data_IF_241236361178
#
_entry.id   IF_241236361178
#
_cell.length_a   1.000
_cell.length_b   1.000
_cell.length_c   1.000
_cell.angle_alpha   90.00
_cell.angle_beta   90.00
_cell.angle_gamma   90.00
#
_symmetry.space_group_name_H-M   'P 1'
#
loop_
_entity.id
_entity.type
_entity.pdbx_description
1 polymer ?
#
# COMPACT_ATOMS: atom_id res chain seq x y z
N UNK A 1 15.33 -6.01 -114.68
CA UNK A 1 16.45 -6.73 -113.81
C UNK A 1 16.21 -6.03 -111.88
N UNK A 2 15.23 -6.15 -111.35
CA UNK A 2 14.78 -5.33 -110.49
C UNK A 2 15.86 -5.64 -109.09
N UNK A 3 15.45 -4.26 -108.53
CA UNK A 3 16.61 -4.18 -107.46
C UNK A 3 15.36 -4.29 -106.13
N UNK A 4 15.69 -5.14 -105.32
CA UNK A 4 14.99 -4.83 -103.90
C UNK A 4 15.01 -3.98 -103.08
N UNK A 5 14.50 -3.37 -102.44
CA UNK A 5 14.15 -2.08 -101.24
C UNK A 5 14.45 -2.69 -100.10
N UNK A 6 15.10 -2.64 -99.23
CA UNK A 6 15.16 -3.40 -97.62
C UNK A 6 14.69 -2.03 -96.79
N UNK A 7 13.65 -2.23 -96.35
CA UNK A 7 13.01 -1.64 -95.64
C UNK A 7 13.21 -2.06 -94.13
N UNK A 8 13.79 -1.37 -93.41
CA UNK A 8 14.06 -1.14 -91.87
C UNK A 8 13.25 -0.55 -90.93
N UNK A 9 12.58 -1.48 -90.17
CA UNK A 9 11.20 -1.23 -89.73
C UNK A 9 12.14 -0.52 -88.39
N UNK A 10 12.07 0.70 -88.05
CA UNK A 10 11.82 1.51 -86.76
C UNK A 10 10.85 0.96 -85.73
N UNK A 11 11.69 0.15 -84.32
CA UNK A 11 10.47 0.03 -83.71
C UNK A 11 10.58 1.24 -82.59
N UNK A 12 9.33 1.75 -82.09
CA UNK A 12 9.26 3.00 -81.20
C UNK A 12 9.42 2.59 -79.82
N UNK A 13 10.37 3.42 -79.44
CA UNK A 13 11.28 3.74 -78.29
C UNK A 13 9.99 3.36 -76.87
N UNK A 14 9.41 3.15 -75.73
CA UNK A 14 8.60 2.74 -74.85
C UNK A 14 8.69 4.64 -73.99
N UNK A 15 8.10 4.99 -73.85
CA UNK A 15 8.40 6.41 -73.06
C UNK A 15 8.80 5.79 -71.32
N UNK A 16 10.18 6.45 -70.95
CA UNK A 16 10.84 5.95 -69.21
C UNK A 16 9.92 6.84 -68.70
N UNK A 17 8.90 6.22 -67.92
CA UNK A 17 8.11 7.06 -66.79
C UNK A 17 8.67 7.99 -66.20
N UNK A 18 9.02 8.97 -65.90
CA UNK A 18 9.82 9.72 -64.96
C UNK A 18 8.26 9.43 -63.25
N UNK A 19 9.37 8.74 -62.98
CA UNK A 19 9.29 8.11 -61.58
C UNK A 19 8.87 9.15 -60.77
N UNK A 20 7.57 9.32 -59.86
CA UNK A 20 7.05 10.63 -59.07
C UNK A 20 7.79 10.43 -57.76
N UNK A 21 9.03 12.00 -57.83
CA UNK A 21 9.34 12.05 -56.43
C UNK A 21 8.80 11.48 -55.41
N UNK A 22 9.57 11.03 -54.05
CA UNK A 22 9.12 9.98 -52.90
C UNK A 22 7.93 11.39 -52.17
N UNK A 23 8.62 12.35 -52.18
CA UNK A 23 7.42 13.37 -51.45
C UNK A 23 6.24 13.71 -52.01
N UNK A 24 6.25 13.51 -53.60
CA UNK A 24 4.91 13.34 -53.98
C UNK A 24 3.73 12.08 -53.56
N UNK A 25 4.03 11.37 -52.73
CA UNK A 25 3.04 10.22 -52.30
C UNK A 25 2.70 10.42 -50.99
N UNK A 26 1.41 10.32 -50.75
CA UNK A 26 0.59 10.17 -49.37
C UNK A 26 1.12 9.95 -48.50
N UNK A 27 1.65 8.60 -49.01
CA UNK A 27 1.86 7.37 -47.80
C UNK A 27 3.51 7.93 -47.42
N UNK A 28 4.18 8.93 -47.95
CA UNK A 28 5.71 9.24 -47.61
C UNK A 28 5.14 10.14 -46.05
N UNK A 29 4.59 11.14 -46.31
CA UNK A 29 3.84 11.83 -45.34
C UNK A 29 3.04 11.22 -43.97
N UNK A 30 2.67 10.22 -44.43
CA UNK A 30 1.93 9.58 -43.21
C UNK A 30 2.73 8.81 -42.44
N UNK A 31 3.98 8.32 -43.05
CA UNK A 31 5.09 7.46 -42.69
C UNK A 31 5.88 8.68 -42.03
N UNK A 32 5.82 10.03 -42.24
CA UNK A 32 6.64 10.74 -41.56
C UNK A 32 5.61 11.22 -40.00
N UNK A 33 4.80 11.29 -40.34
CA UNK A 33 3.44 11.44 -38.92
C UNK A 33 3.86 10.46 -38.43
N UNK A 34 3.97 9.40 -38.54
CA UNK A 34 3.74 7.94 -37.17
C UNK A 34 5.38 8.39 -36.78
N UNK A 35 6.11 8.08 -37.61
CA UNK A 35 7.36 8.42 -36.93
C UNK A 35 7.50 9.62 -36.17
N UNK A 36 6.73 10.86 -36.47
CA UNK A 36 6.57 12.55 -35.65
C UNK A 36 5.98 11.82 -34.10
N UNK A 37 4.90 11.14 -34.75
CA UNK A 37 3.88 10.71 -33.18
C UNK A 37 4.52 10.02 -32.24
N UNK A 38 5.70 8.82 -33.07
CA UNK A 38 6.30 8.10 -31.98
C UNK A 38 7.76 8.67 -31.80
N UNK A 39 8.29 9.69 -32.02
CA UNK A 39 9.34 10.57 -31.46
C UNK A 39 8.91 11.57 -30.32
N UNK A 40 7.52 12.27 -30.66
CA UNK A 40 6.78 12.66 -29.50
C UNK A 40 6.61 11.89 -28.37
N UNK A 41 5.69 10.83 -28.52
CA UNK A 41 5.51 10.00 -27.31
C UNK A 41 6.81 9.59 -26.92
N UNK A 42 8.18 8.89 -27.26
CA UNK A 42 9.10 8.78 -26.58
C UNK A 42 9.81 9.92 -26.15
N UNK A 43 10.06 11.16 -26.47
CA UNK A 43 10.16 12.31 -25.72
C UNK A 43 9.26 12.27 -24.66
N UNK A 44 8.06 12.59 -24.85
CA UNK A 44 7.11 12.54 -23.51
C UNK A 44 7.83 11.42 -22.45
N UNK A 45 7.96 10.52 -22.67
CA UNK A 45 8.08 9.07 -22.19
C UNK A 45 9.70 9.80 -21.53
N UNK A 46 10.84 10.34 -21.95
CA UNK A 46 11.90 10.21 -21.60
C UNK A 46 12.38 11.30 -21.02
N UNK A 47 11.51 12.43 -20.91
CA UNK A 47 11.04 13.68 -19.91
C UNK A 47 11.28 12.70 -18.86
N UNK A 48 12.29 13.25 -17.95
CA UNK A 48 12.19 12.83 -16.42
C UNK A 48 11.41 13.38 -15.95
N UNK A 49 10.54 13.10 -14.98
CA UNK A 49 9.54 13.61 -14.02
C UNK A 49 10.65 14.84 -13.23
N UNK A 50 9.93 15.76 -13.32
CA UNK A 50 11.45 16.96 -12.13
C UNK A 50 11.48 16.49 -11.13
N UNK A 51 12.68 16.06 -10.49
CA UNK A 51 13.22 15.58 -9.13
C UNK A 51 12.64 16.44 -8.78
N UNK A 52 11.06 15.89 -8.01
CA UNK A 52 10.48 16.63 -6.22
C UNK A 52 11.53 16.88 -5.63
N UNK A 53 12.14 18.22 -5.21
CA UNK A 53 12.89 18.97 -4.72
C UNK A 53 12.64 18.01 -3.55
N UNK A 54 13.18 17.68 -2.34
CA UNK A 54 13.04 16.82 -1.11
C UNK A 54 12.75 18.07 -0.25
N UNK A 55 11.03 17.96 0.03
CA UNK A 55 10.44 18.91 1.15
C UNK A 55 11.86 18.79 2.39
N UNK A 56 12.46 19.68 3.04
CA UNK A 56 13.29 19.78 3.87
C UNK A 56 11.97 19.90 5.21
N UNK A 57 12.19 18.88 6.06
CA UNK A 57 10.75 19.03 6.91
C UNK A 57 11.47 19.63 8.34
N UNK A 58 12.84 20.28 8.10
CA UNK A 58 13.40 20.79 9.14
C UNK A 58 12.63 22.35 8.86
N UNK A 59 12.95 22.52 7.84
CA UNK A 59 12.86 24.29 6.90
C UNK A 59 11.22 24.39 7.38
N UNK A 60 10.18 23.62 7.28
CA UNK A 60 8.65 23.60 7.70
C UNK A 60 8.31 24.70 9.26
N UNK A 61 7.42 25.06 9.02
CA UNK A 61 6.59 26.18 10.57
C UNK A 61 5.88 24.83 11.03
N UNK A 62 5.69 24.61 12.26
CA UNK A 62 4.93 24.19 12.59
C UNK A 62 3.16 24.74 12.65
N UNK A 63 2.56 23.84 12.24
CA UNK A 63 0.89 23.85 11.91
C UNK A 63 0.70 22.99 10.71
N UNK A 64 -0.51 23.72 9.52
CA UNK A 64 -1.04 22.84 8.66
C UNK A 64 0.07 22.66 7.45
N UNK A 65 0.75 21.80 6.95
CA UNK A 65 1.90 21.77 5.95
C UNK A 65 1.24 21.56 4.47
N UNK A 66 0.07 20.97 4.20
CA UNK A 66 -0.38 20.67 3.25
C UNK A 66 -1.71 20.31 3.59
N UNK A 67 -2.97 20.34 2.56
CA UNK A 67 -4.06 19.79 2.34
C UNK A 67 -4.35 18.94 1.00
N UNK A 68 -4.82 17.98 1.03
CA UNK A 68 -4.91 17.21 -0.35
C UNK A 68 -6.14 16.42 -0.40
N UNK A 69 -6.89 17.28 -1.29
CA UNK A 69 -8.46 16.15 -1.74
C UNK A 69 -8.29 14.99 -3.15
N UNK A 70 -8.50 14.27 -2.72
CA UNK A 70 -8.57 12.87 -3.04
C UNK A 70 -9.59 11.87 -3.77
N UNK A 71 -9.89 11.30 -4.11
CA UNK A 71 -11.32 10.48 -4.57
C UNK A 71 -11.59 9.66 -3.26
N UNK A 72 -10.69 9.69 -2.41
CA UNK A 72 -11.02 8.67 -1.11
C UNK A 72 -11.29 9.16 0.04
N UNK A 73 -10.21 10.34 0.33
CA UNK A 73 -9.84 10.77 1.54
C UNK A 73 -9.63 12.98 1.47
N UNK A 74 -10.13 13.74 2.32
CA UNK A 74 -9.46 14.60 2.95
C UNK A 74 -7.97 14.12 3.27
N UNK A 75 -6.74 14.78 2.85
CA UNK A 75 -5.59 14.50 3.80
C UNK A 75 -5.18 15.45 4.08
N UNK A 76 -4.30 15.58 5.32
CA UNK A 76 -3.56 16.48 5.98
C UNK A 76 -2.51 16.50 6.41
N UNK A 77 -1.83 17.12 6.29
CA UNK A 77 -0.12 17.17 6.88
C UNK A 77 0.18 18.23 7.86
N UNK A 78 0.42 17.47 9.14
CA UNK A 78 0.86 18.81 9.74
C UNK A 78 2.01 18.34 10.48
N UNK A 79 3.28 19.82 11.06
CA UNK A 79 4.08 19.55 11.37
C UNK A 79 4.05 20.07 12.74
N UNK A 80 4.17 19.46 13.94
CA UNK A 80 4.06 19.52 15.47
C UNK A 80 5.36 20.06 15.94
N UNK A 81 5.10 20.78 17.03
CA UNK A 81 5.70 21.95 17.65
C UNK A 81 7.35 20.92 18.18
N UNK A 82 7.02 20.08 18.29
CA UNK A 82 8.06 18.58 18.68
C UNK A 82 8.69 18.55 17.26
N UNK A 83 8.27 18.55 16.27
CA UNK A 83 9.14 18.58 15.07
C UNK A 83 8.65 17.30 14.09
N UNK A 84 7.96 16.47 14.78
CA UNK A 84 6.84 15.37 13.92
C UNK A 84 5.96 15.84 12.94
N UNK A 85 6.08 14.75 12.21
CA UNK A 85 4.82 15.27 10.74
C UNK A 85 3.95 14.15 11.32
N UNK A 86 2.55 14.96 11.02
CA UNK A 86 1.60 14.27 11.16
C UNK A 86 0.46 14.03 9.73
N UNK A 87 0.12 12.61 9.53
CA UNK A 87 -0.44 12.38 8.85
C UNK A 87 -2.17 12.21 9.26
N UNK A 88 -3.20 13.10 8.62
CA UNK A 88 -4.12 12.53 9.60
C UNK A 88 -5.49 12.93 8.39
N UNK A 89 -6.54 11.78 8.38
CA UNK A 89 -7.54 11.44 7.13
C UNK A 89 -8.71 12.62 7.86
N UNK A 90 -10.04 12.99 7.28
CA UNK A 90 -11.54 13.55 7.39
C UNK A 90 -10.93 14.89 7.55
N UNK A 91 -12.80 15.37 7.77
CA UNK A 91 -12.98 16.63 7.40
C UNK A 91 -12.21 17.65 8.76
N UNK A 92 -11.76 18.92 8.66
CA UNK A 92 -11.72 19.89 9.90
C UNK A 92 -11.89 19.68 11.41
N UNK A 93 -12.87 19.29 11.60
CA UNK A 93 -13.56 18.54 13.14
C UNK A 93 -13.44 17.46 13.77
N UNK A 94 -13.58 16.37 12.60
CA UNK A 94 -13.08 14.91 13.04
C UNK A 94 -11.83 14.06 12.15
N UNK A 95 -10.65 14.59 12.42
CA UNK A 95 -9.36 14.02 12.36
C UNK A 95 -9.07 12.85 12.81
N UNK A 96 -8.49 11.47 11.70
CA UNK A 96 -7.56 10.65 12.45
C UNK A 96 -6.63 10.73 12.35
N UNK A 97 -5.88 10.38 13.38
CA UNK A 97 -4.31 10.52 12.66
C UNK A 97 -3.83 9.02 12.50
N UNK A 98 -3.44 9.14 11.26
CA UNK A 98 -3.24 8.15 10.68
C UNK A 98 -1.61 7.40 10.60
N UNK A 99 -0.74 7.91 10.75
CA UNK A 99 0.64 8.23 10.97
C UNK A 99 1.61 9.27 11.44
N UNK A 100 2.45 8.66 12.03
CA UNK A 100 3.38 10.21 13.05
C UNK A 100 5.09 9.60 12.33
N UNK A 101 5.27 10.32 11.97
CA UNK A 101 7.03 10.51 11.72
C UNK A 101 7.54 11.73 12.85
N UNK A 102 8.48 10.81 13.57
CA UNK A 102 9.70 11.72 13.33
C UNK A 102 10.88 11.64 12.57
N UNK A 103 10.98 12.86 11.88
CA UNK A 103 12.01 13.12 10.09
C UNK A 103 13.35 13.23 11.05
N UNK A 104 13.76 13.02 12.76
CA UNK A 104 15.15 13.15 12.73
C UNK A 104 15.46 11.50 12.66
N UNK A 105 15.03 10.30 12.76
CA UNK A 105 14.80 9.33 13.39
C UNK A 105 14.11 8.21 12.43
N UNK A 106 14.52 7.74 11.20
CA UNK A 106 13.64 6.99 10.06
C UNK A 106 13.50 5.63 10.66
N UNK A 107 14.09 4.87 12.02
CA UNK A 107 13.27 3.71 12.33
C UNK A 107 12.59 4.16 13.78
N UNK A 108 12.25 5.20 14.11
CA UNK A 108 11.14 5.66 15.23
C UNK A 108 9.93 5.42 14.77
N UNK A 109 9.12 4.76 15.75
CA UNK A 109 7.77 4.28 15.70
C UNK A 109 6.63 5.28 16.70
N UNK A 110 6.81 6.22 16.61
CA UNK A 110 5.82 7.06 17.82
C UNK A 110 4.70 6.22 17.96
N UNK A 111 3.71 5.97 17.13
CA UNK A 111 2.36 5.04 17.46
C UNK A 111 2.94 4.05 17.63
N UNK A 112 2.17 4.03 18.85
CA UNK A 112 2.25 2.82 19.51
C UNK A 112 2.07 1.26 19.22
N UNK A 113 0.86 1.81 18.31
CA UNK A 113 0.28 0.08 17.77
C UNK A 113 1.01 -0.25 16.50
N UNK A 114 1.97 0.79 15.76
CA UNK A 114 2.67 0.09 14.64
C UNK A 114 4.15 -0.86 15.52
N UNK A 115 4.88 -0.18 16.51
CA UNK A 115 5.74 -0.77 17.23
C UNK A 115 5.05 -2.55 17.79
N UNK A 116 3.93 -2.98 17.96
CA UNK A 116 3.22 -3.85 18.14
C UNK A 116 3.00 -4.67 16.97
N UNK A 117 2.88 -3.99 15.97
CA UNK A 117 2.77 -4.78 14.33
C UNK A 117 4.14 -5.53 14.50
N UNK A 118 5.36 -4.95 15.22
CA UNK A 118 6.25 -5.59 14.90
C UNK A 118 6.65 -7.09 15.22
N UNK A 119 5.38 -7.37 16.37
CA UNK A 119 5.27 -8.66 16.90
C UNK A 119 5.34 -9.69 15.77
N UNK A 120 5.12 -9.36 14.13
CA UNK A 120 4.66 -10.46 13.65
C UNK A 120 6.54 -11.07 13.09
N UNK A 121 7.37 -10.00 13.27
CA UNK A 121 8.75 -10.37 13.37
C UNK A 121 9.61 -11.79 14.52
N UNK A 122 8.58 -11.90 15.32
CA UNK A 122 8.88 -13.16 15.92
C UNK A 122 8.22 -14.47 16.26
N UNK A 123 6.74 -13.88 14.98
CA UNK A 123 6.49 -15.27 14.78
C UNK A 123 6.01 -15.71 13.31
N UNK A 124 6.45 -14.87 11.98
CA UNK A 124 6.69 -15.25 11.21
C UNK A 124 7.83 -16.61 11.16
N UNK A 125 7.28 -17.65 9.91
CA UNK A 125 8.21 -18.71 9.59
C UNK A 125 10.31 -18.24 9.30
N UNK A 126 9.81 -17.08 8.31
CA UNK A 126 11.11 -16.75 7.68
C UNK A 126 10.69 -15.23 7.76
N UNK A 127 11.84 -14.53 6.98
CA UNK A 127 11.81 -13.20 6.55
C UNK A 127 12.05 -12.98 5.50
N UNK A 128 11.61 -13.49 4.18
CA UNK A 128 12.08 -13.41 2.55
C UNK A 128 11.21 -12.59 1.92
N UNK A 129 9.68 -12.96 2.55
CA UNK A 129 8.66 -11.96 1.60
C UNK A 129 7.63 -11.62 2.86
N UNK A 130 6.80 -10.37 2.75
CA UNK A 130 5.99 -9.93 3.29
C UNK A 130 5.42 -9.08 2.56
N UNK A 131 4.26 -8.53 2.90
CA UNK A 131 3.05 -7.64 2.35
C UNK A 131 2.52 -6.90 3.43
N UNK A 132 2.07 -5.52 3.27
CA UNK A 132 1.15 -4.53 4.26
C UNK A 132 0.11 -4.30 2.84
N UNK A 133 -0.96 -4.44 3.53
CA UNK A 133 -2.54 -3.94 2.97
C UNK A 133 -2.91 -2.64 3.79
N UNK A 134 -2.48 -1.46 2.65
CA UNK A 134 -3.19 0.22 3.86
C UNK A 134 -1.40 0.32 4.42
N UNK A 135 -1.00 1.38 3.92
CA UNK A 135 0.38 2.37 3.96
C UNK A 135 0.21 3.54 4.39
N UNK A 136 -0.63 4.12 4.49
CA UNK A 136 -0.85 5.49 5.45
C UNK A 136 0.27 6.35 5.41
N UNK A 137 1.14 6.70 6.30
CA UNK A 137 2.49 7.12 6.01
C UNK A 137 3.87 6.68 6.31
N UNK A 138 3.43 5.02 5.51
CA UNK A 138 4.18 3.88 5.52
C UNK A 138 5.15 3.66 6.85
N UNK A 139 5.26 4.39 7.82
CA UNK A 139 6.11 3.72 9.38
C UNK A 139 6.52 2.16 9.48
N UNK A 140 5.26 1.28 8.90
CA UNK A 140 5.92 0.34 9.64
C UNK A 140 6.03 -0.81 9.10
N UNK A 141 6.05 -0.28 7.60
CA UNK A 141 6.62 -1.00 6.47
C UNK A 141 7.59 -0.79 6.15
N UNK A 142 8.13 0.49 6.31
CA UNK A 142 9.49 0.78 6.13
C UNK A 142 10.49 0.82 7.19
N UNK A 143 9.81 0.72 8.30
CA UNK A 143 10.39 0.43 9.66
C UNK A 143 10.95 -1.31 9.23
N UNK A 144 10.43 -1.94 8.91
CA UNK A 144 10.68 -3.45 8.51
C UNK A 144 11.62 -3.48 7.61
N UNK A 145 11.42 -2.60 6.57
CA UNK A 145 12.13 -3.25 5.46
C UNK A 145 13.87 -2.53 5.94
N UNK A 146 13.76 -1.20 6.53
CA UNK A 146 14.79 -0.98 6.71
C UNK A 146 15.63 -1.78 7.75
N UNK A 147 15.28 -2.13 8.69
CA UNK A 147 15.68 -2.81 9.62
C UNK A 147 15.83 -4.61 9.07
N UNK A 148 15.41 -5.08 7.70
CA UNK A 148 15.38 -6.27 7.15
C UNK A 148 15.03 -5.97 5.80
N UNK A 149 16.63 -5.83 5.09
CA UNK A 149 17.03 -4.50 3.83
C UNK A 149 16.73 -6.04 2.83
N UNK A 150 16.70 -7.42 3.62
CA UNK A 150 16.84 -8.33 2.07
C UNK A 150 15.35 -9.27 2.12
N UNK A 151 14.76 -8.64 3.20
CA UNK A 151 12.88 -8.95 2.88
C UNK A 151 12.39 -8.11 1.80
N UNK A 152 11.70 -9.33 0.82
CA UNK A 152 10.90 -8.10 -0.32
C UNK A 152 9.57 -8.33 0.37
N UNK A 153 9.49 -6.83 0.51
CA UNK A 153 8.42 -6.45 0.95
C UNK A 153 7.51 -5.21 0.08
N UNK A 154 6.42 -6.08 -0.20
CA UNK A 154 5.42 -4.99 -0.91
C UNK A 154 4.10 -4.44 -0.48
N UNK A 155 4.13 -3.43 0.03
CA UNK A 155 3.00 -2.20 0.58
C UNK A 155 1.94 -2.06 -0.62
N UNK A 156 0.84 -2.09 -0.25
CA UNK A 156 -0.37 -2.15 -0.91
C UNK A 156 -1.00 -1.32 -0.52
N UNK A 157 -1.55 0.28 -1.24
CA UNK A 157 -2.22 1.14 -1.26
C UNK A 157 -3.43 1.81 -2.26
N UNK A 158 -4.49 1.86 -1.74
CA UNK A 158 -5.95 2.26 -2.49
C UNK A 158 -5.05 3.61 -3.22
N UNK A 159 -5.26 4.64 -2.44
CA UNK A 159 -5.39 6.35 -2.65
C UNK A 159 -3.99 6.29 -3.08
N UNK A 160 -3.69 7.15 -4.57
CA UNK A 160 -2.61 7.16 -4.80
C UNK A 160 -2.11 8.66 -4.18
N UNK A 161 -2.80 9.41 -3.74
CA UNK A 161 -2.51 10.62 -2.62
C UNK A 161 -1.67 10.20 -1.62
N UNK A 162 -2.35 9.19 -1.13
CA UNK A 162 -1.48 8.66 -0.09
C UNK A 162 -0.27 8.16 -0.31
N UNK A 163 0.10 7.53 -1.20
CA UNK A 163 1.64 7.25 -1.72
C UNK A 163 2.41 8.45 -2.15
N UNK A 164 1.87 9.19 -2.65
CA UNK A 164 2.68 10.60 -2.94
C UNK A 164 3.19 10.94 -2.12
N UNK A 165 2.28 11.40 -1.16
CA UNK A 165 2.35 11.85 0.66
C UNK A 165 3.34 11.34 1.48
N UNK A 166 3.52 9.75 1.46
CA UNK A 166 4.61 9.12 2.08
C UNK A 166 5.82 9.12 1.39
N UNK A 167 5.69 9.33 0.27
CA UNK A 167 7.31 9.88 -0.39
C UNK A 167 7.94 11.05 0.24
N UNK A 168 6.18 12.21 -0.15
CA UNK A 168 6.82 13.64 -0.20
C UNK A 168 7.29 13.96 1.21
N UNK A 169 6.77 13.82 1.74
CA UNK A 169 7.06 14.29 3.51
C UNK A 169 7.62 12.98 4.57
N UNK A 170 7.13 11.35 4.52
CA UNK A 170 7.30 10.69 5.09
C UNK A 170 8.65 9.78 4.59
N UNK A 171 9.31 10.08 3.39
CA UNK A 171 10.34 9.50 2.77
C UNK A 171 9.77 8.45 2.90
N UNK A 172 8.98 7.62 2.39
CA UNK A 172 8.94 6.07 2.26
C UNK A 172 8.50 5.86 0.68
N UNK A 173 9.19 5.50 -0.44
CA UNK A 173 9.21 5.02 -1.64
C UNK A 173 9.93 3.82 -1.77
N UNK A 174 9.78 3.74 -3.15
CA UNK A 174 10.22 2.57 -3.36
C UNK A 174 11.62 2.30 -3.73
N UNK A 175 12.79 1.05 -2.94
CA UNK A 175 13.81 0.90 -3.14
C UNK A 175 14.35 -0.24 -3.03
N UNK A 176 15.36 -0.69 -3.45
CA UNK A 176 15.70 -2.22 -3.12
C UNK A 176 14.44 -3.48 -3.06
N UNK A 177 14.73 -3.68 -1.91
CA UNK A 177 13.60 -4.94 -1.56
C UNK A 177 12.19 -4.42 -1.39
N UNK A 178 11.80 -2.98 -1.40
CA UNK A 178 10.51 -2.59 -0.87
C UNK A 178 9.90 -1.65 -2.11
N UNK A 179 8.42 -2.08 -1.98
CA UNK A 179 7.55 -1.80 -3.48
C UNK A 179 6.95 -1.67 -3.11
N UNK A 180 6.42 -0.42 -3.47
CA UNK A 180 4.28 0.30 -3.23
C UNK A 180 3.80 0.17 -4.35
N UNK A 181 2.55 -0.35 -4.59
CA UNK A 181 1.74 -0.94 -5.18
C UNK A 181 0.24 0.17 -5.13
N UNK A 182 0.45 0.72 -5.99
CA UNK A 182 -1.63 1.49 -5.96
C UNK A 182 -2.35 0.74 -6.52
N UNK A 183 -3.51 -0.21 -5.59
CA UNK A 183 -4.48 -0.97 -6.25
C UNK A 183 -5.22 -0.92 -4.80
N UNK A 184 -6.54 -1.54 -4.79
CA UNK A 184 -7.31 -2.52 -3.52
C UNK A 184 -6.35 -2.95 -3.19
N UNK A 185 -6.30 -3.76 -1.78
CA UNK A 185 -5.91 -4.59 -1.15
C UNK A 185 -6.35 -5.81 -2.05
N UNK A 186 -7.23 -6.16 -1.21
CA UNK A 186 -8.50 -7.43 -1.17
C UNK A 186 -8.08 -7.69 -3.21
N UNK A 187 -8.11 -6.72 -4.04
CA UNK A 187 -7.95 -6.94 -5.67
C UNK A 187 -6.72 -7.64 -5.68
N UNK A 188 -5.71 -6.49 -5.06
CA UNK A 188 -4.50 -7.04 -5.47
C UNK A 188 -3.99 -8.27 -5.10
N UNK A 189 -4.32 -8.89 -3.63
CA UNK A 189 -4.09 -10.00 -3.48
C UNK A 189 -4.83 -11.09 -3.88
N UNK A 190 -5.91 -10.77 -4.57
CA UNK A 190 -6.89 -12.17 -5.31
C UNK A 190 -5.89 -12.75 -6.96
N UNK A 191 -5.08 -11.49 -6.98
CA UNK A 191 -4.85 -11.51 -8.34
C UNK A 191 -3.37 -11.71 -8.56
N UNK A 192 -2.88 -11.82 -7.03
CA UNK A 192 -1.02 -12.10 -7.35
C UNK A 192 -0.60 -13.50 -6.91
N UNK A 193 0.09 -14.07 -7.50
CA UNK A 193 0.46 -15.48 -7.47
C UNK A 193 1.56 -15.80 -6.40
N UNK A 194 1.92 -14.66 -5.69
CA UNK A 194 3.09 -14.79 -4.22
C UNK A 194 2.52 -15.51 -3.18
N UNK A 195 3.13 -15.77 -2.41
CA UNK A 195 2.92 -16.29 -1.08
C UNK A 195 3.81 -15.80 -0.39
N UNK A 196 3.58 -15.48 0.82
CA UNK A 196 4.03 -14.77 2.26
C UNK A 196 4.65 -15.21 3.06
N UNK A 197 5.52 -14.98 4.04
CA UNK A 197 5.93 -15.03 5.65
C UNK A 197 4.98 -14.89 6.26
N UNK A 198 4.64 -13.19 5.78
CA UNK A 198 3.91 -12.65 6.50
C UNK A 198 3.16 -11.43 5.78
N UNK A 199 1.69 -11.56 6.23
CA UNK A 199 0.76 -10.10 5.41
C UNK A 199 0.44 -9.59 6.50
N UNK A 200 0.26 -8.00 6.72
CA UNK A 200 0.09 -7.38 7.78
C UNK A 200 -1.51 -6.40 7.08
N UNK A 201 -2.24 -6.24 7.77
CA UNK A 201 -3.20 -5.50 7.34
C UNK A 201 -3.28 -4.32 8.32
N UNK A 202 -3.23 -2.97 7.73
CA UNK A 202 -3.30 -1.44 8.85
C UNK A 202 -4.54 -0.82 7.37
N UNK A 203 -5.05 -0.89 6.88
CA UNK A 203 -6.42 -0.34 5.96
C UNK A 203 -7.65 0.54 6.65
N UNK A 204 -7.34 1.53 6.77
CA UNK A 204 -8.16 2.66 7.73
C UNK A 204 -8.86 3.48 6.74
N UNK A 205 -10.18 3.51 7.32
CA UNK A 205 -10.43 5.16 6.53
C UNK A 205 -11.45 6.05 8.21
N UNK A 206 -10.58 6.64 7.91
CA UNK A 206 -11.12 7.34 9.80
C UNK A 206 -10.91 5.99 10.27
N UNK A 207 -11.92 6.27 11.34
CA UNK A 207 -12.01 4.71 12.28
C UNK A 207 -12.57 3.42 12.23
N UNK A 208 -12.30 3.40 11.00
CA UNK A 208 -13.23 2.33 10.46
C UNK A 208 -12.21 1.41 9.06
N UNK A 209 -12.17 -0.15 9.62
CA UNK A 209 -11.42 -0.51 8.07
C UNK A 209 -12.51 -0.76 7.07
N UNK A 210 -12.11 -0.26 5.93
CA UNK A 210 -13.25 -1.08 5.07
C UNK A 210 -13.91 -2.44 5.09
N UNK A 211 -15.11 -2.31 4.82
CA UNK A 211 -15.93 -3.72 4.66
C UNK A 211 -15.37 -4.99 4.69
N UNK A 212 -15.50 -4.71 3.06
CA UNK A 212 -14.86 -5.67 2.18
C UNK A 212 -13.26 -6.59 2.52
N UNK A 213 -12.47 -5.54 4.23
CA UNK A 213 -11.06 -6.38 4.36
C UNK A 213 -11.58 -6.61 5.51
N UNK A 214 -12.88 -6.80 6.19
CA UNK A 214 -13.85 -7.37 7.32
C UNK A 214 -14.09 -8.28 7.31
N UNK A 215 -14.10 -9.02 6.25
CA UNK A 215 -14.78 -10.40 5.47
C UNK A 215 -14.23 -11.66 5.86
N UNK A 216 -15.01 -12.56 6.26
CA UNK A 216 -14.42 -14.20 6.57
C UNK A 216 -13.46 -14.63 5.10
N UNK A 217 -13.88 -14.26 4.00
CA UNK A 217 -13.56 -14.00 2.65
C UNK A 217 -12.41 -13.59 2.28
N UNK A 218 -12.30 -12.41 3.11
CA UNK A 218 -11.04 -11.62 2.60
C UNK A 218 -9.79 -11.96 3.88
N UNK A 219 -9.94 -12.55 4.57
CA UNK A 219 -9.06 -13.77 5.90
C UNK A 219 -8.66 -14.86 5.19
N UNK A 220 -9.44 -15.73 4.73
CA UNK A 220 -9.20 -17.00 3.77
C UNK A 220 -8.48 -16.92 3.11
N UNK A 221 -8.98 -15.61 1.84
CA UNK A 221 -7.78 -15.64 0.79
C UNK A 221 -6.29 -14.82 1.41
N UNK A 222 -6.19 -14.47 2.41
CA UNK A 222 -5.18 -13.97 3.40
C UNK A 222 -4.38 -15.33 3.79
N UNK A 223 -4.84 -16.18 4.15
CA UNK A 223 -4.69 -17.19 4.84
C UNK A 223 -3.98 -18.03 3.63
N UNK A 224 -4.59 -18.16 2.36
CA UNK A 224 -4.39 -18.90 1.15
C UNK A 224 -2.89 -18.11 0.56
N UNK A 225 -2.58 -16.76 0.51
CA UNK A 225 -1.32 -15.99 0.34
C UNK A 225 -0.48 -16.36 1.59
N UNK A 226 -0.90 -17.25 2.81
CA UNK A 226 0.32 -16.84 3.42
C UNK A 226 0.96 -18.75 3.12
N UNK A 227 2.71 -18.37 3.07
CA UNK A 227 3.51 -19.71 3.46
C UNK A 227 3.17 -20.66 4.64
N UNK A 228 3.58 -21.79 4.38
CA UNK A 228 3.12 -22.96 5.43
C UNK A 228 3.80 -22.23 6.73
N UNK A 229 3.45 -22.22 7.81
CA UNK A 229 3.36 -21.29 8.98
C UNK A 229 3.29 -19.96 8.89
N UNK A 230 3.32 -19.13 7.69
CA UNK A 230 3.15 -17.89 7.46
C UNK A 230 2.11 -16.93 8.67
N UNK A 231 2.10 -15.90 8.45
CA UNK A 231 0.96 -15.57 9.58
C UNK A 231 0.23 -14.23 9.13
N UNK A 232 -0.85 -13.42 9.71
CA UNK A 232 -1.72 -12.63 9.09
C UNK A 232 -1.44 -11.53 10.69
N UNK A 233 -1.06 -10.42 10.33
CA UNK A 233 -1.07 -9.35 11.58
C UNK A 233 -1.89 -7.76 11.32
N UNK A 234 -3.27 -7.88 11.86
CA UNK A 234 -4.15 -7.08 11.87
C UNK A 234 -3.63 -5.64 13.10
N UNK A 235 -3.90 -4.36 12.91
CA UNK A 235 -4.60 -3.51 14.10
C UNK A 235 -6.13 -3.79 13.50
N UNK A 236 -6.55 -3.42 14.77
CA UNK A 236 -7.59 -3.01 15.05
C UNK A 236 -7.72 -2.32 15.95
N UNK A 237 -9.01 -0.90 15.89
CA UNK A 237 -9.11 0.02 16.74
C UNK A 237 -10.51 -1.17 17.58
N UNK A 238 -10.52 -1.02 19.05
CA UNK A 238 -11.53 -1.92 19.85
C UNK A 238 -12.45 -0.72 20.21
N UNK A 239 -12.40 0.84 19.89
CA UNK A 239 -13.64 2.11 20.20
C UNK A 239 -14.75 1.79 19.19
N UNK A 240 -14.43 0.77 17.94
CA UNK A 240 -15.34 0.89 17.23
C UNK A 240 -16.14 -0.37 17.43
N UNK A 241 -17.54 0.06 16.96
CA UNK A 241 -18.80 -1.09 17.68
C UNK A 241 -18.26 -2.60 16.82
N UNK A 242 -17.31 -3.14 16.16
CA UNK A 242 -16.82 -4.07 15.36
C UNK A 242 -15.51 -4.84 15.97
N UNK A 243 -15.27 -4.74 17.12
CA UNK A 243 -13.95 -5.49 18.14
C UNK A 243 -14.64 -6.90 18.04
N UNK A 244 -15.51 -7.30 18.62
CA UNK A 244 -16.32 -8.27 19.03
C UNK A 244 -16.20 -9.58 17.04
N UNK A 245 -16.83 -8.53 15.75
CA UNK A 245 -17.18 -9.13 14.71
C UNK A 245 -15.91 -9.00 14.25
N UNK A 246 -15.01 -8.69 14.05
CA UNK A 246 -13.12 -8.65 13.59
C UNK A 246 -12.81 -9.95 14.37
N UNK A 247 -12.91 -9.78 15.48
CA UNK A 247 -12.07 -10.97 16.25
C UNK A 247 -12.98 -12.41 15.78
N UNK A 248 -14.29 -12.43 15.60
CA UNK A 248 -14.59 -13.74 15.22
C UNK A 248 -14.72 -14.39 13.44
N UNK A 249 -14.67 -12.61 12.75
CA UNK A 249 -13.83 -13.09 11.83
C UNK A 249 -12.78 -13.55 11.43
N UNK A 250 -11.81 -12.95 11.85
CA UNK A 250 -10.32 -13.20 11.85
C UNK A 250 -10.14 -14.79 12.36
N UNK A 251 -10.97 -15.35 13.55
CA UNK A 251 -11.09 -16.73 14.41
C UNK A 251 -11.99 -17.63 13.55
N UNK A 252 -12.79 -17.36 12.42
CA UNK A 252 -13.04 -18.41 11.77
C UNK A 252 -12.09 -18.59 10.14
N UNK A 253 -10.80 -17.88 9.86
CA UNK A 253 -10.15 -17.82 8.74
C UNK A 253 -8.65 -18.30 9.64
N UNK A 254 -8.52 -18.42 11.44
CA UNK A 254 -7.31 -19.26 11.51
C UNK A 254 -7.41 -19.63 12.63
N UNK A 255 -6.66 -20.73 12.96
CA UNK A 255 -6.84 -21.42 14.51
C UNK A 255 -6.24 -20.71 15.23
N UNK A 256 -5.42 -20.13 15.40
CA UNK A 256 -4.34 -18.94 16.38
C UNK A 256 -4.47 -17.62 16.47
N UNK A 257 -4.93 -16.86 17.47
CA UNK A 257 -5.15 -15.80 17.58
C UNK A 257 -4.24 -14.87 19.07
N UNK A 258 -3.25 -14.20 18.69
CA UNK A 258 -2.58 -13.72 19.99
C UNK A 258 -2.78 -11.96 19.55
N UNK A 259 -2.88 -11.95 21.31
CA UNK A 259 -3.38 -10.32 21.27
C UNK A 259 -2.20 -9.42 21.94
N UNK A 260 -1.83 -8.15 21.28
CA UNK A 260 -1.08 -7.69 21.96
C UNK A 260 -1.62 -5.59 22.08
N UNK A 261 -1.63 -5.98 23.46
CA UNK A 261 -2.21 -4.14 23.56
C UNK A 261 -1.25 -3.01 23.05
N UNK A 262 -2.08 -2.01 22.62
CA UNK A 262 -1.84 -1.17 22.09
C UNK A 262 -1.72 0.15 22.37
N UNK A 263 -2.22 0.78 23.29
CA UNK A 263 -2.55 2.06 23.59
C UNK A 263 -3.92 2.62 23.18
N UNK A 264 -4.94 2.03 23.07
CA UNK A 264 -6.09 2.33 22.70
C UNK A 264 -5.93 1.49 21.26
N UNK A 265 -5.55 0.92 20.29
CA UNK A 265 -5.79 -0.43 19.77
C UNK A 265 -5.26 -1.57 20.04
N UNK A 266 -5.88 -2.55 19.27
CA UNK A 266 -5.17 -3.94 19.67
C UNK A 266 -4.76 -4.42 18.19
N UNK A 267 -3.11 -5.78 18.07
CA UNK A 267 -2.52 -5.47 17.03
C UNK A 267 -2.81 -7.26 17.49
N UNK A 268 -3.40 -7.88 16.04
CA UNK A 268 -3.60 -9.10 16.31
C UNK A 268 -2.91 -9.74 15.50
N UNK A 269 -1.94 -10.96 16.11
CA UNK A 269 -1.21 -11.97 14.74
C UNK A 269 -1.88 -13.36 15.07
N UNK A 270 -2.27 -13.48 13.82
CA UNK A 270 -3.65 -14.54 13.66
C UNK A 270 -2.36 -15.92 12.63
N UNK A 271 -2.56 -16.86 12.81
CA UNK A 271 -2.01 -18.15 12.02
C UNK A 271 -2.50 -19.30 12.12
N UNK A 272 -2.50 -20.41 11.53
CA UNK A 272 -3.08 -21.83 11.34
C UNK A 272 -1.78 -22.84 12.01
N UNK A 273 -2.58 -24.11 12.45
CA UNK A 273 -1.49 -25.23 12.90
C UNK A 273 -1.16 -24.88 14.20
N UNK A 274 -0.68 -25.91 14.55
CA UNK A 274 -0.21 -26.08 16.02
C UNK A 274 0.25 -24.24 16.96
N UNK A 275 -0.17 -23.97 18.52
CA UNK A 275 -0.08 -23.29 18.58
C UNK A 275 1.50 -22.60 19.60
N UNK A 276 1.99 -22.20 19.11
CA UNK A 276 3.97 -21.60 19.07
C UNK A 276 4.15 -21.60 20.70
N UNK A 277 4.94 -22.26 20.84
CA UNK A 277 5.30 -22.46 22.15
C UNK A 277 6.24 -20.90 22.69
N UNK A 278 5.81 -20.21 23.75
CA UNK A 278 6.51 -19.02 24.12
C UNK A 278 7.83 -18.76 24.80
N UNK A 279 8.67 -20.53 24.82
CA UNK A 279 9.83 -20.31 24.97
C UNK A 279 10.80 -19.97 23.74
N UNK A 280 10.07 -20.93 22.70
CA UNK A 280 10.45 -20.65 21.20
C UNK A 280 10.32 -19.16 20.56
N UNK A 281 9.94 -18.87 20.99
CA UNK A 281 9.14 -16.76 20.73
C UNK A 281 9.86 -16.37 21.07
N UNK A 282 10.49 -16.36 22.07
CA UNK A 282 11.48 -15.83 23.20
C UNK A 282 12.85 -16.01 22.56
N UNK A 283 12.97 -16.90 22.12
CA UNK A 283 14.32 -17.58 21.62
C UNK A 283 14.21 -16.79 20.09
N UNK A 284 13.27 -16.98 18.94
CA UNK A 284 13.41 -16.47 18.21
C UNK A 284 13.45 -15.10 18.08
N UNK A 285 12.61 -14.18 18.97
CA UNK A 285 12.68 -12.96 18.67
C UNK A 285 14.16 -12.50 19.83
N UNK A 286 14.91 -12.86 20.40
CA UNK A 286 16.19 -12.79 20.69
C UNK A 286 17.41 -12.58 19.38
N UNK A 287 17.19 -14.16 18.95
CA UNK A 287 18.30 -14.79 17.63
C UNK A 287 18.13 -13.41 16.51
N UNK A 288 16.27 -13.25 15.72
CA UNK A 288 16.47 -12.11 15.37
C UNK A 288 16.40 -10.23 15.57
N UNK A 289 16.62 -10.16 17.26
CA UNK A 289 16.59 -8.81 17.69
C UNK A 289 18.76 -8.97 17.58
N UNK A 290 18.84 -9.77 17.93
CA UNK A 290 20.95 -10.07 17.88
C UNK A 290 21.24 -9.88 15.96
N UNK A 291 20.58 -10.25 15.07
CA UNK A 291 21.05 -10.16 14.23
C UNK A 291 20.41 -9.03 13.41
N UNK A 292 19.45 -8.45 13.30
CA UNK A 292 19.08 -7.52 12.91
C UNK A 292 19.18 -5.88 13.85
N UNK A 293 19.17 -6.00 14.75
CA UNK A 293 19.35 -4.86 15.82
C UNK A 293 18.29 -3.80 15.93
N UNK A 294 17.06 -4.46 15.70
CA UNK A 294 15.97 -3.44 15.92
C UNK A 294 16.08 -2.12 17.06
N UNK A 295 15.42 -1.19 16.05
CA UNK A 295 15.49 -0.02 16.86
C UNK A 295 14.53 -0.23 18.60
N UNK A 296 13.24 -0.93 17.90
CA UNK A 296 12.26 -1.41 18.77
C UNK A 296 12.81 -2.92 19.56
N UNK A 297 12.79 -3.36 20.82
CA UNK A 297 12.67 -4.65 21.30
C UNK A 297 12.13 -5.68 21.06
N UNK A 298 12.26 -6.38 20.34
CA UNK A 298 11.17 -7.26 20.22
C UNK A 298 10.86 -8.26 21.28
N UNK A 299 11.50 -8.40 22.18
CA UNK A 299 11.43 -9.39 23.56
C UNK A 299 10.27 -8.48 24.22
N UNK A 300 10.88 -7.28 24.07
CA UNK A 300 9.74 -6.64 25.15
C UNK A 300 8.51 -5.96 24.23
N UNK A 301 8.17 -6.29 23.02
CA UNK A 301 6.95 -6.39 22.33
C UNK A 301 6.30 -7.38 22.47
N UNK A 302 6.85 -8.63 23.05
CA UNK A 302 6.16 -9.79 22.86
C UNK A 302 5.59 -9.76 24.39
N UNK A 303 6.22 -9.40 25.58
CA UNK A 303 5.48 -9.26 26.94
C UNK A 303 4.21 -8.49 26.85
N UNK A 304 4.28 -7.36 25.82
CA UNK A 304 2.55 -6.97 25.48
C UNK A 304 1.06 -7.95 25.19
N UNK A 305 1.66 -9.32 25.20
CA UNK A 305 0.90 -9.82 24.70
C UNK A 305 -0.29 -10.39 25.58
N UNK A 306 -1.37 -10.04 25.38
CA UNK A 306 -2.71 -10.12 26.78
C UNK A 306 -4.02 -11.04 25.93
N UNK A 307 -4.97 -11.67 26.63
CA UNK A 307 -5.88 -12.05 26.54
C UNK A 307 -6.88 -10.98 26.27
N UNK A 308 -7.80 -10.43 25.38
CA UNK A 308 -8.71 -9.40 25.67
C UNK A 308 -10.24 -10.33 25.99
N UNK A 309 -11.66 -9.86 26.48
CA UNK A 309 -12.79 -10.12 26.69
C UNK A 309 -13.11 -9.39 25.38
N UNK A 310 -13.86 -10.79 24.75
CA UNK A 310 -14.95 -10.17 23.60
C UNK A 310 -16.07 -11.35 23.43
N UNK A 311 -17.06 -10.69 23.18
CA UNK A 311 -18.09 -12.20 22.91
C UNK A 311 -18.06 -12.78 22.07
N UNK A 312 -17.88 -14.09 22.47
CA UNK A 312 -17.54 -15.40 21.55
C UNK A 312 -18.66 -15.72 21.39
N UNK A 313 -19.81 -15.67 21.42
CA UNK A 313 -21.11 -15.84 20.60
C UNK A 313 -21.05 -14.61 19.11
N UNK A 314 -20.69 -13.78 18.68
CA UNK A 314 -20.50 -12.61 18.09
C UNK A 314 -20.59 -13.57 16.61
N UNK A 315 -21.29 -13.32 15.35
CA UNK A 315 -20.82 -14.19 14.41
C UNK A 315 -20.27 -12.89 13.38
N UNK A 316 -18.87 -14.35 12.76
CA UNK A 316 -18.34 -13.46 11.83
C UNK A 316 -18.98 -12.72 10.51
N UNK A 317 -18.34 -11.50 10.38
CA UNK A 317 -18.69 -10.63 9.31
C UNK A 317 -18.21 -11.32 7.68
N UNK A 318 -19.58 -11.52 6.45
CA UNK A 318 -19.19 -12.30 5.38
C UNK A 318 -19.83 -10.91 4.11
N UNK A 319 -18.74 -11.55 2.37
CA UNK A 319 -19.09 -10.59 2.04
C UNK A 319 -20.67 -10.32 1.67
N UNK A 320 -21.47 -11.26 2.28
CA UNK A 320 -23.13 -10.99 1.90
C UNK A 320 -24.13 -10.29 3.29
N UNK A 321 -23.37 -10.50 4.46
CA UNK A 321 -23.81 -9.65 5.31
C UNK A 321 -22.75 -8.84 5.97
N UNK A 322 -23.14 -7.10 5.86
CA UNK A 322 -22.94 -6.39 6.41
C UNK A 322 -23.99 -5.47 7.51
N UNK A 323 -23.52 -5.96 9.01
CA UNK A 323 -24.32 -5.39 10.28
C UNK A 323 -24.90 -3.93 9.70
N UNK A 324 -26.37 -3.87 9.75
CA UNK A 324 -27.06 -2.80 10.17
C UNK A 324 -26.55 -1.75 11.00
N UNK A 325 -25.40 -1.96 11.79
CA UNK A 325 -24.48 -1.35 13.27
C UNK A 325 -23.65 -0.85 12.62
N UNK A 326 -22.80 -1.54 11.69
CA UNK A 326 -21.60 -0.76 10.93
C UNK A 326 -22.23 0.31 9.91
N UNK A 327 -23.09 -0.20 9.27
CA UNK A 327 -23.55 1.17 8.19
C UNK A 327 -24.06 2.00 9.01
N UNK A 328 -24.92 2.43 10.10
CA UNK A 328 -25.41 2.77 10.64
C UNK A 328 -24.16 4.15 11.45
N UNK A 329 -23.29 3.42 11.90
CA UNK A 329 -21.84 3.84 12.68
C UNK A 329 -21.05 4.49 11.48
N UNK A 330 -21.09 4.16 10.24
CA UNK A 330 -20.09 4.82 9.24
C UNK A 330 -21.43 6.03 8.79
N UNK A 331 -22.52 6.06 8.70
CA UNK A 331 -23.46 6.78 8.12
C UNK A 331 -23.39 8.11 9.39
N UNK A 332 -23.54 7.88 10.31
CA UNK A 332 -23.54 8.94 11.39
C UNK A 332 -21.81 9.75 11.71
N UNK A 333 -20.94 8.67 11.29
CA UNK A 333 -19.86 9.39 10.86
C UNK A 333 -19.53 10.07 10.25
N UNK A 334 -20.03 10.02 8.21
CA UNK A 334 -20.07 10.55 7.12
C UNK A 334 -20.88 12.00 7.69
N UNK A 335 -21.90 11.91 8.49
CA UNK A 335 -22.98 13.05 8.53
C UNK A 335 -22.57 13.71 9.17
N UNK A 336 -21.53 13.54 10.74
CA UNK A 336 -20.69 14.68 11.02
C UNK A 336 -19.51 15.43 10.66
N UNK A 337 -18.96 14.34 9.55
CA UNK A 337 -18.10 15.04 8.70
C UNK A 337 -18.95 16.23 8.38
N UNK A 338 -19.95 15.88 7.81
CA UNK A 338 -20.41 16.75 6.38
C UNK A 338 -21.74 18.21 6.55
N UNK A 339 -21.33 18.08 7.95
CA UNK A 339 -22.62 18.94 9.04
C UNK A 339 -21.64 20.47 9.19
N UNK A 340 -22.60 21.71 8.84
CA UNK A 340 -21.64 23.24 8.55
C UNK A 340 -20.81 23.53 9.10
N UNK A 341 -19.75 24.16 8.89
CA UNK A 341 -18.92 24.79 9.57
C UNK A 341 -19.86 25.89 10.67
N UNK A 342 -19.79 25.03 11.69
CA UNK A 342 -20.19 26.25 12.55
C UNK A 342 -18.37 27.29 13.09
N UNK A 343 -18.87 28.16 12.55
CA UNK A 343 -17.76 29.64 12.74
C UNK A 343 -17.22 30.04 13.89
N UNK A 344 -15.88 30.51 14.56
CA UNK A 344 -15.87 30.10 15.86
C UNK A 344 -15.99 31.10 16.49
#
# INVERSE_FOLDING_TARGET
MTARANQTSKVPAKPVAKGQALWSRPAFWAAIGIILVAIGSFLWLAVPEPRREDIVVSELEPGLVTKVESLYNDIYVYKQPDGNLLLSFGAQRLRYVESVVNPNDELDLPVFYTQSMTAGLAYAPGLDDAAIIGLGGGRTAWYIHKSVPELKFTAVELDPEVARIADTFFKVRPEGSFDIVVEDGRVWLDRTDKTFDMILVDAYRGPFVPFHLLTTEFYELVAEHLKPGGIAVQNVEPSTMLFDSAVATIRAAFDNLEFFESRGNIVIVAYNGARRDEAELKRVAAARQAMYGFRHDLGGILTRRYQPTWNEATEPLTDDFAPVEYLKAVERHNQKQSGPATTP
#
